data_IF_691295294585
#
_entry.id   IF_691295294585
#
_cell.length_a   1.000
_cell.length_b   1.000
_cell.length_c   1.000
_cell.angle_alpha   90.00
_cell.angle_beta   90.00
_cell.angle_gamma   90.00
#
_symmetry.space_group_name_H-M   'P 1'
#
loop_
_entity.id
_entity.type
_entity.pdbx_description
1 polymer ?
#
# COMPACT_ATOMS: atom_id res chain seq x y z
N UNK A 1 -11.28 -14.45 4.80
CA UNK A 1 -10.33 -14.81 3.80
C UNK A 1 -8.83 -14.64 4.26
N UNK A 2 -8.26 -15.38 4.34
CA UNK A 2 -7.07 -15.68 5.03
C UNK A 2 -5.77 -14.95 4.44
N UNK A 3 -4.85 -14.55 5.28
CA UNK A 3 -3.71 -13.27 5.06
C UNK A 3 -2.76 -13.82 3.80
N UNK A 4 -2.24 -15.06 3.64
CA UNK A 4 -1.97 -15.52 2.52
C UNK A 4 -2.27 -15.14 1.06
N UNK A 5 -3.97 -15.58 0.97
CA UNK A 5 -4.19 -15.26 0.16
C UNK A 5 -4.07 -13.84 -0.38
N UNK A 6 -4.17 -12.94 0.39
CA UNK A 6 -3.92 -10.79 0.36
C UNK A 6 -2.43 -10.96 0.11
N UNK A 7 -1.54 -11.77 0.04
CA UNK A 7 -0.53 -11.42 0.26
C UNK A 7 -0.22 -11.80 -1.20
N UNK A 8 -0.87 -13.32 -1.69
CA UNK A 8 -0.86 -13.51 -3.01
C UNK A 8 -1.38 -12.39 -3.89
N UNK A 9 -2.61 -12.25 -4.20
CA UNK A 9 -3.28 -10.33 -4.26
C UNK A 9 -2.19 -9.28 -4.90
N UNK A 10 -1.63 -9.30 -3.51
CA UNK A 10 -0.56 -7.64 -3.67
C UNK A 10 0.18 -8.18 -4.70
N UNK A 11 0.98 -9.70 -4.59
CA UNK A 11 1.98 -9.67 -5.48
C UNK A 11 1.54 -9.29 -6.88
N UNK A 12 -0.08 -8.75 -7.53
CA UNK A 12 -0.30 -8.69 -8.88
C UNK A 12 -0.19 -7.40 -8.75
N UNK A 13 -0.18 -6.66 -7.77
CA UNK A 13 0.57 -5.01 -7.85
C UNK A 13 1.92 -5.08 -8.29
N UNK A 14 1.95 -3.71 -9.70
CA UNK A 14 3.27 -3.78 -9.79
C UNK A 14 3.98 -1.76 -9.18
N UNK A 15 5.06 -1.86 -9.32
CA UNK A 15 5.74 -0.33 -8.64
C UNK A 15 5.52 0.44 -10.37
N UNK A 16 4.84 1.69 -10.55
CA UNK A 16 4.89 2.11 -11.51
C UNK A 16 6.08 2.39 -12.50
N UNK A 17 6.66 2.38 -11.84
CA UNK A 17 8.27 3.19 -12.67
C UNK A 17 8.99 1.52 -13.20
N UNK A 18 9.53 0.16 -11.96
CA UNK A 18 9.87 -0.65 -12.13
C UNK A 18 9.22 -1.84 -12.88
N UNK A 19 7.73 -1.28 -12.83
CA UNK A 19 6.76 -2.70 -12.90
C UNK A 19 7.05 -3.87 -12.46
N UNK A 20 7.89 -4.20 -11.35
CA UNK A 20 7.64 -5.20 -10.56
C UNK A 20 6.86 -5.09 -9.78
N UNK A 21 7.17 -6.20 -8.60
CA UNK A 21 5.87 -7.08 -7.29
C UNK A 21 6.19 -5.96 -6.47
N UNK A 22 5.52 -5.36 -5.43
CA UNK A 22 5.39 -4.42 -4.62
C UNK A 22 6.10 -5.49 -3.44
N UNK A 23 5.55 -6.51 -3.34
CA UNK A 23 5.65 -7.48 -2.11
C UNK A 23 7.09 -7.82 -2.34
N UNK A 24 7.34 -8.39 -3.45
CA UNK A 24 8.81 -8.90 -3.77
C UNK A 24 10.02 -7.23 -3.60
N UNK A 25 9.41 -6.13 -3.89
CA UNK A 25 10.39 -4.95 -3.86
C UNK A 25 10.66 -4.54 -2.24
N UNK A 26 9.66 -5.31 -1.19
CA UNK A 26 9.52 -4.90 -0.31
C UNK A 26 8.23 -3.61 0.36
N UNK A 27 7.72 -3.44 -0.79
CA UNK A 27 7.13 -1.67 -0.23
C UNK A 27 5.98 -2.56 0.83
N UNK A 28 5.07 -3.83 0.77
CA UNK A 28 4.85 -4.46 1.90
C UNK A 28 5.15 -4.74 2.88
N UNK A 29 5.15 -4.04 4.28
CA UNK A 29 6.16 -4.48 4.99
C UNK A 29 5.34 -5.59 5.70
N UNK A 30 4.21 -5.49 6.23
CA UNK A 30 3.24 -6.55 6.93
C UNK A 30 1.82 -6.43 6.77
N UNK A 31 1.01 -7.24 7.44
CA UNK A 31 -0.74 -7.35 6.50
C UNK A 31 -0.66 -7.84 8.13
N UNK A 32 -1.63 -7.12 9.03
CA UNK A 32 -1.83 -7.48 10.18
C UNK A 32 -3.96 -7.35 10.15
N UNK A 33 -4.43 -9.02 10.49
CA UNK A 33 -5.83 -9.01 11.24
C UNK A 33 -5.98 -8.52 12.19
N UNK A 34 -6.84 -7.48 12.53
CA UNK A 34 -7.52 -6.82 13.60
C UNK A 34 -8.91 -6.46 13.85
N UNK A 35 -9.54 -7.02 14.65
CA UNK A 35 -10.95 -7.03 14.71
C UNK A 35 -11.97 -7.09 13.86
N UNK A 36 -11.37 -8.10 12.50
CA UNK A 36 -12.20 -8.68 11.46
C UNK A 36 -11.89 -7.29 10.08
N UNK A 37 -11.02 -6.65 10.90
CA UNK A 37 -10.50 -5.87 9.29
C UNK A 37 -8.71 -5.75 9.26
N UNK A 38 -8.79 -5.77 7.69
CA UNK A 38 -7.16 -5.74 7.37
C UNK A 38 -6.53 -4.59 7.36
N UNK A 39 -4.84 -4.91 7.88
CA UNK A 39 -4.20 -3.40 7.71
C UNK A 39 -3.22 -3.92 7.63
N UNK A 40 -3.05 -3.44 6.16
CA UNK A 40 -1.74 -3.31 4.98
C UNK A 40 -1.26 -1.87 5.75
N UNK A 41 0.13 -2.39 5.84
CA UNK A 41 1.32 -1.61 6.01
C UNK A 41 2.78 -1.23 5.10
N UNK A 42 2.76 -0.07 4.82
CA UNK A 42 3.78 -0.29 3.38
C UNK A 42 4.59 0.82 3.99
N UNK A 43 6.01 0.28 3.25
CA UNK A 43 7.61 1.25 3.22
C UNK A 43 7.39 2.53 2.35
N UNK A 44 6.57 3.00 2.29
CA UNK A 44 6.17 4.20 1.00
C UNK A 44 7.47 5.53 1.56
N UNK A 45 7.27 5.79 2.50
CA UNK A 45 7.72 7.04 3.05
C UNK A 45 9.18 6.74 3.28
N UNK A 46 9.80 5.78 3.50
CA UNK A 46 10.87 5.20 4.09
C UNK A 46 12.02 5.07 2.16
N UNK A 47 11.24 4.99 1.51
CA UNK A 47 11.93 5.22 -0.20
C UNK A 47 11.29 6.40 -0.73
N UNK A 48 11.12 7.62 0.15
CA UNK A 48 10.53 8.63 -0.83
C UNK A 48 12.04 9.68 -0.31
N UNK A 49 12.32 10.48 -1.65
CA UNK A 49 13.59 11.39 -1.59
C UNK A 49 13.63 12.76 -1.05
N UNK A 50 14.59 13.15 -0.52
CA UNK A 50 14.84 14.33 0.75
C UNK A 50 14.44 15.82 -0.41
N UNK A 51 14.68 15.39 -1.59
CA UNK A 51 14.50 16.99 -2.46
C UNK A 51 13.29 17.06 -2.84
N UNK A 52 12.48 18.42 -2.42
CA UNK A 52 11.10 18.69 -2.55
C UNK A 52 10.26 18.27 -3.99
N UNK A 53 11.49 18.53 -5.14
CA UNK A 53 10.64 18.30 -6.48
C UNK A 53 10.80 16.58 -6.94
N UNK A 54 11.89 15.58 -6.06
CA UNK A 54 11.40 14.33 -6.58
C UNK A 54 10.35 13.55 -5.34
N UNK A 55 10.08 14.72 -4.70
CA UNK A 55 9.09 14.08 -3.47
C UNK A 55 7.60 14.75 -4.02
N UNK A 56 7.33 15.42 -4.52
CA UNK A 56 6.13 15.60 -5.70
C UNK A 56 6.20 14.55 -6.60
N UNK A 57 6.99 14.49 -7.56
CA UNK A 57 7.14 13.19 -8.35
C UNK A 57 6.62 11.44 -7.64
N UNK A 58 7.64 11.45 -6.60
CA UNK A 58 6.99 10.20 -6.20
C UNK A 58 5.90 10.14 -5.13
N UNK A 59 4.86 11.19 -5.08
CA UNK A 59 3.63 10.55 -4.41
C UNK A 59 2.56 10.46 -5.30
N UNK A 60 2.78 10.81 -6.71
CA UNK A 60 1.98 10.35 -7.96
C UNK A 60 2.22 8.58 -7.87
N UNK A 61 3.43 8.42 -7.65
CA UNK A 61 4.13 6.53 -7.46
C UNK A 61 3.22 6.40 -6.26
N UNK A 62 3.01 6.45 -5.45
CA UNK A 62 2.40 5.71 -4.03
C UNK A 62 1.23 5.67 -4.38
N UNK A 63 0.21 7.27 -4.64
CA UNK A 63 -0.73 7.34 -5.00
C UNK A 63 -1.22 6.41 -5.84
N UNK A 64 -0.46 5.82 -6.75
CA UNK A 64 -1.06 4.68 -7.88
C UNK A 64 -0.97 3.23 -7.82
N UNK A 65 -0.58 3.15 -6.40
CA UNK A 65 0.11 2.16 -5.79
C UNK A 65 -1.21 1.76 -4.95
N UNK A 66 -1.50 2.71 -4.30
CA UNK A 66 -2.54 2.86 -3.05
C UNK A 66 -3.98 2.33 -4.01
N UNK A 67 -4.22 3.39 -5.00
CA UNK A 67 -5.50 2.77 -5.82
C UNK A 67 -5.42 1.32 -6.58
N UNK A 68 -4.47 0.85 -6.96
CA UNK A 68 -4.42 -0.44 -7.84
C UNK A 68 -4.31 -1.71 -6.57
N UNK A 69 -3.70 -1.48 -5.36
CA UNK A 69 -4.14 -2.23 -4.03
C UNK A 69 -5.42 -2.39 -4.04
N UNK A 70 -5.81 -1.14 -3.51
CA UNK A 70 -7.42 -0.99 -3.47
C UNK A 70 -8.31 -1.52 -4.38
N UNK A 71 -7.96 -1.28 -5.55
CA UNK A 71 -8.72 -2.18 -7.20
C UNK A 71 -8.84 -3.81 -6.64
N UNK A 72 -7.64 -3.86 -6.36
CA UNK A 72 -7.44 -5.46 -5.94
C UNK A 72 -7.99 -6.23 -5.26
N UNK A 73 -8.52 -5.35 -3.96
CA UNK A 73 -8.84 -5.66 -2.73
C UNK A 73 -9.89 -5.22 -2.52
N UNK A 74 -11.08 -4.82 -3.22
CA UNK A 74 -12.65 -4.43 -3.01
C UNK A 74 -12.99 -5.17 -3.64
N UNK A 75 -13.83 -5.46 -3.19
CA UNK A 75 -15.26 -6.68 -3.26
C UNK A 75 -14.51 -8.19 -2.67
N UNK A 76 -13.68 -7.92 -2.48
CA UNK A 76 -13.02 -9.15 -1.89
C UNK A 76 -12.77 -9.35 -0.48
N UNK A 77 -12.00 -8.09 -0.27
CA UNK A 77 -11.64 -7.65 1.49
C UNK A 77 -13.04 -6.85 2.05
N UNK A 78 -14.30 -7.10 2.99
CA UNK A 78 -15.22 -6.32 3.52
C UNK A 78 -14.51 -4.99 4.22
N UNK A 79 -13.51 -5.27 4.89
CA UNK A 79 -13.02 -3.34 5.36
C UNK A 79 -11.00 -4.14 5.75
N UNK A 80 -10.29 -2.76 5.19
CA UNK A 80 -9.36 -3.23 4.82
C UNK A 80 -8.62 -1.52 5.85
N UNK A 81 -7.41 -1.02 6.15
CA UNK A 81 -6.84 0.51 5.89
C UNK A 81 -5.46 -0.22 4.98
N UNK A 82 -5.08 0.98 4.60
CA UNK A 82 -3.54 1.52 3.48
C UNK A 82 -3.01 2.19 4.48
N UNK A 83 -2.07 1.78 5.33
CA UNK A 83 -1.08 2.80 6.14
C UNK A 83 0.41 2.86 5.88
N UNK A 84 0.93 4.02 6.01
CA UNK A 84 2.77 4.04 5.85
C UNK A 84 3.25 3.28 7.14
N UNK A 85 4.20 2.31 7.23
CA UNK A 85 4.64 1.81 8.19
C UNK A 85 5.45 2.32 9.10
N UNK A 86 6.20 3.92 8.67
CA UNK A 86 7.07 4.42 9.28
C UNK A 86 6.14 6.03 9.60
N UNK A 87 5.33 6.47 8.85
CA UNK A 87 4.69 7.56 9.70
C UNK A 87 3.03 7.48 10.17
N UNK A 88 3.10 6.41 9.81
CA UNK A 88 1.78 6.09 10.45
C UNK A 88 0.22 6.64 9.40
N UNK A 89 0.66 7.38 8.52
CA UNK A 89 -0.35 8.11 7.85
C UNK A 89 -1.17 6.92 7.56
N UNK A 90 -2.14 7.52 7.22
CA UNK A 90 -3.37 6.68 6.74
C UNK A 90 -3.49 6.99 5.14
N UNK A 91 -3.63 6.15 4.18
CA UNK A 91 -3.89 6.05 2.38
C UNK A 91 -5.08 5.75 2.32
N UNK A 92 -5.63 4.88 2.71
CA UNK A 92 -7.17 4.28 2.83
C UNK A 92 -7.95 3.92 3.90
N UNK A 93 -9.01 3.91 4.04
CA UNK A 93 -9.85 5.11 3.53
C UNK A 93 -9.12 6.30 3.95
N UNK A 94 -9.21 7.95 2.74
CA UNK A 94 -8.43 8.76 2.95
C UNK A 94 -9.28 9.25 4.16
N UNK A 95 -9.46 9.74 5.18
CA UNK A 95 -9.56 10.64 6.20
C UNK A 95 -10.37 11.75 5.57
N UNK A 96 -11.20 12.05 5.78
CA UNK A 96 -12.03 12.90 5.11
C UNK A 96 -11.72 14.48 6.20
N UNK A 97 -10.96 15.78 5.46
CA UNK A 97 -10.55 16.38 5.87
C UNK A 97 -11.71 17.59 6.64
#
# INVERSE_FOLDING_TARGET
MELDSIYELLKTVKEPISEEDIVKLGIVARIVKDNNRIIIYLDLARRAPKSPFEMAVIWTVHAKIVREIVKVLEGKVPEFEIIDNMTLQRYYPIEEV
#
